data_IF_656164186580
#
_entry.id   IF_656164186580
#
_cell.length_a   1.000
_cell.length_b   1.000
_cell.length_c   1.000
_cell.angle_alpha   90.00
_cell.angle_beta   90.00
_cell.angle_gamma   90.00
#
_symmetry.space_group_name_H-M   'P 1'
#
loop_
_entity.id
_entity.type
_entity.pdbx_description
1 polymer ?
#
# COMPACT_ATOMS: atom_id res chain seq x y z
N UNK A 1 -70.43 17.14 -34.64
CA UNK A 1 -69.81 17.19 -34.37
C UNK A 1 -68.59 16.70 -33.71
N UNK A 2 -67.51 15.56 -34.49
CA UNK A 2 -66.55 14.55 -34.11
C UNK A 2 -65.65 15.32 -33.25
N UNK A 3 -65.04 14.61 -32.17
CA UNK A 3 -63.47 15.32 -31.84
C UNK A 3 -62.94 14.41 -32.71
N UNK A 4 -61.42 15.51 -33.34
CA UNK A 4 -60.27 14.99 -34.18
C UNK A 4 -59.60 14.41 -33.12
N UNK A 5 -59.23 13.17 -33.27
CA UNK A 5 -58.72 12.05 -32.55
C UNK A 5 -56.66 12.78 -32.80
N UNK A 6 -56.12 13.10 -32.05
CA UNK A 6 -54.49 13.52 -32.34
C UNK A 6 -53.90 12.21 -33.13
N UNK A 7 -53.38 12.54 -33.58
CA UNK A 7 -52.56 10.98 -34.95
C UNK A 7 -51.43 10.85 -33.43
N UNK A 8 -51.19 9.09 -33.84
CA UNK A 8 -50.38 8.45 -32.92
C UNK A 8 -49.07 8.82 -33.22
N UNK A 9 -48.37 9.57 -34.34
CA UNK A 9 -47.67 10.33 -34.58
C UNK A 9 -46.70 11.12 -33.56
N UNK A 10 -47.56 11.70 -32.94
CA UNK A 10 -47.33 12.63 -31.69
C UNK A 10 -46.76 11.91 -30.56
N UNK A 11 -47.22 10.87 -30.43
CA UNK A 11 -47.47 9.85 -29.22
C UNK A 11 -45.71 9.12 -29.05
N UNK A 12 -45.42 9.09 -30.81
CA UNK A 12 -44.37 7.98 -30.85
C UNK A 12 -42.89 9.20 -30.90
N UNK A 13 -43.07 10.15 -30.95
CA UNK A 13 -42.05 11.54 -31.05
C UNK A 13 -41.60 11.86 -29.28
N UNK A 14 -42.47 11.49 -28.71
CA UNK A 14 -42.52 12.08 -27.22
C UNK A 14 -41.94 11.06 -26.51
N UNK A 15 -42.14 9.53 -26.89
CA UNK A 15 -41.68 8.67 -26.42
C UNK A 15 -40.18 8.32 -26.52
N UNK A 16 -40.13 8.35 -27.60
CA UNK A 16 -38.47 8.17 -28.19
C UNK A 16 -37.24 9.49 -27.50
N UNK A 17 -37.81 10.60 -27.21
CA UNK A 17 -37.06 12.14 -26.78
C UNK A 17 -37.06 11.66 -25.18
N UNK A 18 -38.03 10.90 -24.74
CA UNK A 18 -37.76 10.41 -23.31
C UNK A 18 -36.63 9.59 -23.11
N UNK A 19 -36.85 8.00 -24.04
CA UNK A 19 -35.91 7.40 -23.66
C UNK A 19 -34.18 7.49 -23.81
N UNK A 20 -34.08 8.30 -24.87
CA UNK A 20 -33.03 9.11 -25.53
C UNK A 20 -32.20 9.72 -24.63
N UNK A 21 -33.07 10.66 -23.59
CA UNK A 21 -32.80 11.41 -22.43
C UNK A 21 -32.51 10.71 -21.41
N UNK A 22 -33.44 9.27 -21.06
CA UNK A 22 -32.84 8.76 -19.45
C UNK A 22 -31.88 7.64 -20.03
N UNK A 23 -31.45 7.38 -21.28
CA UNK A 23 -29.64 6.90 -21.16
C UNK A 23 -29.03 7.74 -21.20
N UNK A 24 -28.58 8.83 -21.79
CA UNK A 24 -27.70 10.20 -21.51
C UNK A 24 -27.37 9.90 -19.86
N UNK A 25 -28.69 10.35 -19.67
CA UNK A 25 -28.34 10.46 -17.78
C UNK A 25 -27.92 9.24 -17.44
N UNK A 26 -28.22 8.08 -17.78
CA UNK A 26 -27.59 6.43 -16.93
C UNK A 26 -25.94 6.83 -17.47
N UNK A 27 -25.74 6.86 -18.79
CA UNK A 27 -24.35 6.82 -19.19
C UNK A 27 -23.81 7.73 -18.42
N UNK A 28 -24.03 9.12 -18.25
CA UNK A 28 -23.34 10.13 -17.33
C UNK A 28 -22.94 9.70 -16.00
N UNK A 29 -24.48 8.94 -15.18
CA UNK A 29 -23.99 8.53 -13.91
C UNK A 29 -23.26 7.20 -13.32
N UNK A 30 -23.17 6.50 -14.75
CA UNK A 30 -22.31 4.84 -14.60
C UNK A 30 -20.53 5.60 -14.97
N UNK A 31 -20.37 6.78 -16.08
CA UNK A 31 -19.27 7.15 -15.85
C UNK A 31 -18.18 8.18 -15.02
N UNK A 32 -19.32 8.68 -14.10
CA UNK A 32 -18.94 9.63 -12.69
C UNK A 32 -18.73 8.46 -11.20
N UNK A 33 -18.98 7.12 -11.49
CA UNK A 33 -19.37 5.85 -10.74
C UNK A 33 -17.72 5.39 -10.59
N UNK A 34 -17.44 5.68 -12.28
CA UNK A 34 -15.73 5.06 -12.32
C UNK A 34 -14.53 6.16 -11.76
N UNK A 35 -15.20 7.44 -11.61
CA UNK A 35 -13.25 7.98 -10.97
C UNK A 35 -13.05 8.69 -9.61
N UNK A 36 -14.08 7.57 -8.52
CA UNK A 36 -13.80 6.87 -7.10
C UNK A 36 -12.56 6.55 -6.76
N UNK A 37 -11.66 6.29 -7.72
CA UNK A 37 -10.38 5.35 -7.42
C UNK A 37 -9.02 5.82 -7.20
N UNK A 38 -8.88 7.60 -7.27
CA UNK A 38 -7.65 7.95 -6.68
C UNK A 38 -7.31 8.60 -5.30
N UNK A 39 -8.27 7.49 -3.75
CA UNK A 39 -7.65 8.14 -2.83
C UNK A 39 -5.69 8.28 -2.87
N UNK A 40 -5.26 9.56 -1.70
CA UNK A 40 -3.97 9.50 -1.93
C UNK A 40 -3.48 7.90 -1.68
N UNK A 41 -2.33 7.37 -2.57
CA UNK A 41 -1.43 5.53 -2.54
C UNK A 41 -1.55 5.85 -1.00
N UNK A 42 -1.59 5.19 -0.03
CA UNK A 42 -0.93 5.11 1.09
C UNK A 42 0.38 4.14 1.02
N UNK A 43 0.40 4.02 -0.16
CA UNK A 43 1.76 3.72 -0.77
C UNK A 43 2.98 3.82 -0.23
N UNK A 44 4.21 3.26 0.83
CA UNK A 44 4.82 4.01 1.11
C UNK A 44 6.08 4.14 0.11
N UNK A 45 6.88 5.47 -0.39
CA UNK A 45 7.68 5.45 -1.25
C UNK A 45 8.66 4.63 -1.99
N UNK A 46 9.00 4.44 -2.86
CA UNK A 46 10.40 3.20 -2.76
C UNK A 46 11.47 3.23 -2.58
N UNK A 47 11.99 4.80 -1.99
CA UNK A 47 13.41 4.90 -1.24
C UNK A 47 12.97 4.42 0.40
N UNK A 48 11.68 4.47 0.78
CA UNK A 48 11.42 4.35 2.10
C UNK A 48 11.58 2.69 2.09
N UNK A 49 10.71 1.95 1.20
CA UNK A 49 10.54 0.61 1.02
C UNK A 49 12.90 -0.15 1.49
N UNK A 50 13.72 0.47 0.33
CA UNK A 50 14.48 0.15 0.45
C UNK A 50 15.06 0.26 1.56
N UNK A 51 15.18 1.27 1.97
CA UNK A 51 15.23 1.51 3.52
C UNK A 51 14.91 0.88 4.92
N UNK A 52 13.89 0.50 4.40
CA UNK A 52 13.28 -0.51 5.73
C UNK A 52 14.05 -2.27 5.19
N UNK A 53 14.16 -2.44 4.13
CA UNK A 53 14.36 -3.69 4.19
C UNK A 53 16.03 -3.94 3.99
N UNK A 54 16.45 -2.59 3.91
CA UNK A 54 18.09 -2.89 4.19
C UNK A 54 18.41 -2.40 5.78
N UNK A 55 17.45 -2.30 6.89
CA UNK A 55 17.36 -2.11 8.26
C UNK A 55 16.88 -3.23 8.76
N UNK A 56 16.49 -3.88 7.98
CA UNK A 56 15.26 -5.04 8.58
C UNK A 56 16.34 -6.27 8.33
N UNK A 57 17.07 -6.51 7.03
CA UNK A 57 18.30 -7.16 7.19
C UNK A 57 19.69 -7.15 8.28
N UNK A 58 19.62 -5.63 8.37
CA UNK A 58 20.47 -5.13 9.13
C UNK A 58 20.75 -5.48 10.61
N UNK A 59 19.27 -5.07 11.22
CA UNK A 59 18.87 -5.04 12.46
C UNK A 59 18.92 -7.38 12.82
N UNK A 60 18.62 -8.10 11.67
CA UNK A 60 18.82 -9.41 12.36
C UNK A 60 20.28 -9.82 11.86
N UNK A 61 21.11 -9.38 10.89
CA UNK A 61 22.41 -9.54 11.13
C UNK A 61 23.26 -9.17 12.04
N UNK A 62 22.45 -7.92 12.46
CA UNK A 62 23.54 -7.80 14.03
C UNK A 62 23.09 -8.73 15.25
N UNK A 63 21.80 -9.22 15.25
CA UNK A 63 21.20 -9.95 16.21
C UNK A 63 21.61 -11.53 15.99
N UNK A 64 22.32 -11.99 15.36
CA UNK A 64 22.76 -13.21 14.98
C UNK A 64 24.11 -12.76 15.12
N UNK A 65 25.10 -11.98 14.39
CA UNK A 65 26.54 -11.79 15.09
C UNK A 65 26.74 -11.77 16.53
N UNK A 66 25.97 -10.68 17.42
CA UNK A 66 25.70 -10.66 18.78
C UNK A 66 25.87 -12.31 19.78
N UNK A 67 24.72 -12.81 18.93
CA UNK A 67 24.35 -14.25 19.36
C UNK A 67 26.06 -15.33 19.02
N UNK A 68 26.14 -15.04 18.15
CA UNK A 68 27.45 -15.87 18.04
C UNK A 68 29.04 -15.76 18.01
N UNK A 69 28.51 -14.02 18.82
CA UNK A 69 30.24 -13.25 19.19
C UNK A 69 30.98 -12.88 18.24
N UNK A 70 30.44 -12.70 16.85
CA UNK A 70 31.01 -11.99 15.70
C UNK A 70 30.69 -10.98 15.41
N UNK A 71 31.53 -10.28 14.53
CA UNK A 71 31.26 -8.59 14.24
C UNK A 71 30.39 -8.49 12.48
N UNK A 72 29.63 -7.78 12.86
CA UNK A 72 28.37 -7.76 11.58
C UNK A 72 29.36 -7.02 10.16
N UNK A 73 28.55 -7.83 9.29
CA UNK A 73 28.97 -8.21 7.76
C UNK A 73 28.83 -6.85 7.10
N UNK A 74 28.66 -6.05 7.71
CA UNK A 74 28.40 -4.19 7.15
C UNK A 74 27.32 -4.35 6.44
N UNK A 75 26.81 -3.13 5.52
CA UNK A 75 25.63 -2.62 5.35
C UNK A 75 24.94 -3.62 3.78
N UNK A 76 23.42 -3.96 4.02
CA UNK A 76 23.16 -5.13 2.97
C UNK A 76 22.85 -4.01 2.07
N UNK A 77 22.87 -4.17 0.71
CA UNK A 77 22.61 -3.42 -0.28
C UNK A 77 21.32 -4.56 -1.16
N UNK A 78 19.82 -3.36 -1.01
CA UNK A 78 18.68 -4.00 -1.74
C UNK A 78 18.43 -3.08 -3.15
N UNK A 79 17.75 -4.05 -3.89
CA UNK A 79 16.87 -3.90 -5.09
C UNK A 79 16.09 -4.47 -5.68
N UNK A 80 15.37 -4.28 -6.69
CA UNK A 80 14.17 -4.54 -7.49
C UNK A 80 12.85 -4.96 -6.75
N UNK A 81 12.56 -4.08 -5.50
CA UNK A 81 11.53 -4.53 -4.28
C UNK A 81 10.24 -4.37 -5.30
N UNK A 82 9.62 -5.48 -5.24
CA UNK A 82 8.21 -5.50 -6.02
C UNK A 82 7.18 -6.24 -5.20
N UNK A 83 6.26 -5.06 -4.21
CA UNK A 83 5.06 -5.28 -3.43
C UNK A 83 4.46 -6.30 -3.86
N UNK A 84 3.47 -7.06 -3.58
CA UNK A 84 2.34 -8.08 -4.07
C UNK A 84 1.37 -8.06 -3.14
N UNK A 85 1.62 -7.52 -1.89
CA UNK A 85 0.07 -7.37 -0.67
C UNK A 85 0.61 -6.13 -0.20
N UNK A 86 -0.98 -5.07 0.38
CA UNK A 86 -0.31 -3.93 0.95
C UNK A 86 -1.36 -4.23 1.83
N UNK A 87 -1.94 -3.81 3.13
CA UNK A 87 -2.78 -3.87 3.86
C UNK A 87 -2.74 -2.77 5.08
N UNK A 88 -3.98 -1.67 5.45
CA UNK A 88 -3.88 -0.93 6.83
C UNK A 88 -3.94 -1.88 7.81
N UNK A 89 -3.10 -1.65 8.61
CA UNK A 89 -2.96 -2.14 9.96
C UNK A 89 -3.00 -1.21 11.03
N UNK A 90 -3.59 -1.48 12.62
CA UNK A 90 -2.78 -1.16 13.90
C UNK A 90 -1.92 -1.59 14.19
N UNK A 91 -0.58 -0.86 14.83
CA UNK A 91 0.60 -0.86 15.19
C UNK A 91 0.07 -0.68 16.34
N UNK A 92 -0.60 -1.05 17.38
CA UNK A 92 -0.93 -0.74 19.03
C UNK A 92 -2.23 0.39 18.75
N UNK A 93 -1.53 1.44 19.18
CA UNK A 93 -2.97 2.68 19.12
C UNK A 93 -2.16 3.65 17.54
N UNK A 94 -1.18 3.22 16.82
CA UNK A 94 -0.81 4.26 15.63
C UNK A 94 -1.28 3.16 14.20
N UNK A 95 -1.21 4.02 13.31
CA UNK A 95 -1.69 3.60 11.55
C UNK A 95 -0.35 2.76 11.59
N UNK A 96 -0.38 1.44 10.85
CA UNK A 96 1.01 1.41 10.00
C UNK A 96 0.32 0.66 8.46
N UNK A 97 1.09 0.20 8.33
CA UNK A 97 0.53 -0.96 6.73
C UNK A 97 1.67 -2.18 6.56
N UNK A 98 1.08 -2.95 6.62
CA UNK A 98 1.75 -4.29 6.65
C UNK A 98 2.19 -4.46 4.69
N UNK A 99 3.26 -5.22 4.55
CA UNK A 99 3.57 -5.35 2.95
C UNK A 99 4.18 -6.65 3.32
N UNK A 100 3.88 -7.67 2.10
CA UNK A 100 4.36 -8.27 1.32
C UNK A 100 4.72 -8.61 -0.56
N UNK A 101 6.10 -9.14 -0.59
CA UNK A 101 6.51 -9.41 -1.82
C UNK A 101 7.96 -9.61 -1.64
N UNK A 102 8.51 -9.07 -2.74
CA UNK A 102 9.76 -9.59 -3.68
C UNK A 102 10.96 -8.92 -3.37
N UNK A 103 11.93 -9.06 -3.36
CA UNK A 103 13.36 -8.33 -3.23
C UNK A 103 14.41 -9.17 -3.78
N UNK A 104 15.47 -8.49 -4.17
CA UNK A 104 16.83 -8.39 -4.29
C UNK A 104 17.84 -8.29 -3.50
N UNK A 105 18.57 -8.68 -2.90
CA UNK A 105 19.46 -8.42 -1.59
C UNK A 105 20.94 -8.81 -1.91
N UNK A 106 21.80 -7.70 -1.09
CA UNK A 106 23.21 -8.69 -0.91
C UNK A 106 23.98 -8.64 0.09
N UNK A 107 24.95 -9.02 0.55
CA UNK A 107 25.76 -8.16 1.67
C UNK A 107 26.83 -8.03 1.17
N UNK A 108 28.20 -7.25 1.69
CA UNK A 108 29.11 -7.17 1.30
C UNK A 108 30.37 -8.25 0.66
N UNK A 109 30.38 -8.19 -0.59
CA UNK A 109 31.17 -9.53 -1.03
C UNK A 109 30.67 -10.97 -1.44
N UNK A 110 29.09 -10.89 -0.97
CA UNK A 110 27.95 -11.84 -1.65
C UNK A 110 27.47 -11.59 -2.62
N UNK A 111 27.02 -13.13 -2.94
CA UNK A 111 25.94 -13.04 -4.43
C UNK A 111 24.92 -12.37 -3.83
N UNK A 112 24.21 -11.95 -5.00
CA UNK A 112 22.99 -11.22 -4.66
C UNK A 112 21.95 -12.55 -4.81
N UNK A 113 20.94 -12.09 -3.69
CA UNK A 113 20.08 -13.56 -3.17
C UNK A 113 18.54 -12.62 -4.16
N UNK A 114 18.48 -13.25 -5.39
CA UNK A 114 17.41 -12.87 -6.34
C UNK A 114 15.82 -13.11 -5.65
N UNK A 115 14.51 -12.63 -5.73
CA UNK A 115 13.43 -13.10 -5.34
C UNK A 115 12.97 -13.56 -4.27
N UNK A 116 13.69 -12.86 -3.11
CA UNK A 116 13.69 -13.27 -1.98
C UNK A 116 12.69 -12.49 -1.19
N UNK A 117 11.62 -13.59 -0.79
CA UNK A 117 10.00 -13.10 0.09
C UNK A 117 10.89 -11.72 1.27
N UNK A 118 9.53 -10.67 1.63
CA UNK A 118 9.59 -9.96 2.57
C UNK A 118 8.36 -9.84 3.24
N UNK A 119 8.61 -9.81 4.70
CA UNK A 119 7.36 -9.26 5.12
C UNK A 119 7.83 -7.86 5.97
N UNK A 120 6.74 -6.70 6.23
CA UNK A 120 7.35 -5.61 6.24
C UNK A 120 6.18 -5.18 7.16
N UNK A 121 6.12 -4.36 8.49
CA UNK A 121 5.34 -3.66 8.89
C UNK A 121 5.89 -1.94 9.11
N UNK A 122 5.33 -1.37 8.58
CA UNK A 122 5.85 0.45 8.70
C UNK A 122 4.45 0.83 9.40
N UNK A 123 5.30 2.08 10.21
CA UNK A 123 4.29 2.98 11.03
C UNK A 123 4.41 4.47 10.29
N UNK A 124 3.56 4.91 9.89
CA UNK A 124 3.27 6.39 9.75
C UNK A 124 2.84 7.29 10.66
N UNK A 125 4.15 8.39 10.43
CA UNK A 125 4.09 9.18 11.76
C UNK A 125 3.37 10.27 11.69
N UNK A 126 2.23 10.71 12.66
CA UNK A 126 1.29 11.60 13.09
C UNK A 126 1.44 12.43 11.78
N UNK A 127 2.23 13.22 11.15
CA UNK A 127 2.47 14.85 10.00
C UNK A 127 2.62 13.57 8.54
N UNK A 128 2.61 12.29 8.62
CA UNK A 128 2.73 11.81 7.22
C UNK A 128 4.11 11.46 6.43
N UNK A 129 5.03 12.28 7.03
CA UNK A 129 6.31 12.59 6.74
C UNK A 129 7.25 11.63 6.93
N UNK A 130 7.40 11.19 8.14
CA UNK A 130 8.00 10.29 8.15
C UNK A 130 7.81 8.78 8.39
N UNK A 131 8.79 7.61 8.42
CA UNK A 131 8.07 6.28 8.56
C UNK A 131 9.34 5.41 9.53
N UNK A 132 8.43 4.52 10.05
CA UNK A 132 9.30 3.97 10.77
C UNK A 132 8.84 2.45 10.52
N UNK A 133 10.21 1.35 10.19
CA UNK A 133 9.87 0.32 10.52
C UNK A 133 9.62 -0.30 12.09
N UNK A 134 8.77 -1.19 12.28
CA UNK A 134 7.74 -1.65 13.24
C UNK A 134 8.15 -2.90 13.19
N UNK A 135 8.78 -3.44 14.19
CA UNK A 135 8.63 -5.11 14.25
C UNK A 135 7.68 -6.18 15.45
N UNK A 136 7.03 -6.85 15.20
CA UNK A 136 6.62 -7.42 16.42
C UNK A 136 7.72 -8.46 17.31
N UNK A 137 7.26 -8.13 18.65
CA UNK A 137 8.63 -8.70 19.72
C UNK A 137 7.38 -9.88 20.73
N UNK A 138 6.66 -9.77 20.63
CA UNK A 138 5.97 -11.05 21.55
C UNK A 138 4.61 -10.17 21.74
N UNK A 139 4.39 -10.90 22.99
CA UNK A 139 3.08 -10.17 23.67
C UNK A 139 3.21 -10.33 25.17
N UNK A 140 3.00 -9.27 26.07
CA UNK A 140 3.72 -8.68 27.22
C UNK A 140 2.35 -9.23 27.85
N UNK A 141 1.15 -9.46 27.40
CA UNK A 141 0.19 -9.68 28.68
C UNK A 141 -0.29 -11.39 27.90
N UNK A 142 -0.18 -11.47 26.81
CA UNK A 142 -0.42 -12.73 26.24
C UNK A 142 -1.67 -12.73 24.88
N UNK A 143 -2.57 -11.61 25.22
CA UNK A 143 -3.48 -10.85 24.37
C UNK A 143 -3.24 -10.07 23.35
N UNK A 144 -2.11 -8.95 23.36
CA UNK A 144 -1.79 -8.36 22.37
C UNK A 144 -0.73 -8.07 21.92
N UNK A 145 -0.56 -7.97 20.37
CA UNK A 145 1.24 -7.94 19.82
C UNK A 145 2.13 -6.82 20.49
N UNK A 146 2.77 -6.59 20.63
CA UNK A 146 3.73 -5.84 20.95
C UNK A 146 4.67 -5.25 19.79
N UNK A 147 4.84 -3.92 19.70
CA UNK A 147 5.78 -3.90 18.89
C UNK A 147 7.10 -2.71 19.14
N UNK A 148 8.34 -2.70 18.51
CA UNK A 148 9.18 -1.94 18.59
C UNK A 148 9.45 -1.36 17.31
N UNK A 149 9.31 -0.12 17.39
CA UNK A 149 9.67 0.72 16.21
C UNK A 149 11.27 1.33 15.90
N UNK A 150 11.95 1.54 14.64
CA UNK A 150 12.89 1.77 14.14
C UNK A 150 12.42 2.91 13.23
N UNK A 151 13.43 4.18 13.64
CA UNK A 151 13.07 5.27 12.90
C UNK A 151 13.87 5.12 11.40
N UNK A 152 13.48 5.38 10.45
CA UNK A 152 13.70 5.08 8.54
C UNK A 152 14.61 6.26 8.71
N UNK A 153 16.37 6.55 8.48
CA UNK A 153 16.94 7.27 8.17
C UNK A 153 16.67 8.09 6.75
N UNK A 154 16.38 9.48 7.65
CA UNK A 154 15.35 10.24 6.49
C UNK A 154 16.65 10.73 5.48
N UNK A 155 17.41 10.84 3.95
CA UNK A 155 17.69 11.44 3.18
C UNK A 155 17.21 12.88 3.37
N UNK A 156 18.00 13.80 3.84
CA UNK A 156 17.47 15.03 3.47
C UNK A 156 18.18 15.77 2.25
N UNK A 157 17.54 16.32 1.57
CA UNK A 157 17.75 16.57 0.01
C UNK A 157 18.76 17.43 0.49
#
# INVERSE_FOLDING_TARGET
>A
MLPVLPSLNVWMTALKRCTQGFFVVCVVLLLNLGLTGCGPSDQPPRGVLLKALGLQIQLTQTAIARSLELEPVGVPEVSRVRVEEQESIRLGEQRGIHLTGRFDWRLPADSVRVDSPFELFLERGERGQSWRLAQPVGSSDGTSQDWITHPLPIDSP
#
